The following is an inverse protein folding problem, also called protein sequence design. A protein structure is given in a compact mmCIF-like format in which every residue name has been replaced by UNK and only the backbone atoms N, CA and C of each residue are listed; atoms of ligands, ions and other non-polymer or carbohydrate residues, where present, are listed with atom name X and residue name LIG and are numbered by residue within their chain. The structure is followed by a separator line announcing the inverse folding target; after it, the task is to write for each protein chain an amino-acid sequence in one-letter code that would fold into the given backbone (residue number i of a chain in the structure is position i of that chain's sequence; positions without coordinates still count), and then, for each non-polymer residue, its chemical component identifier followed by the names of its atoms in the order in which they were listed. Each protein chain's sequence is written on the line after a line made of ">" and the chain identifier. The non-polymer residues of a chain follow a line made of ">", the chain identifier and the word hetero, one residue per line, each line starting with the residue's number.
data_IF_244598367608
#
_entry.id   IF_244598367608
#
_cell.length_a   1.000
_cell.length_b   1.000
_cell.length_c   1.000
_cell.angle_alpha   90.00
_cell.angle_beta   90.00
_cell.angle_gamma   90.00
#
_symmetry.space_group_name_H-M   'P 1'
#
loop_
_entity.id
_entity.type
_entity.pdbx_description
1 polymer ?
#
# COMPACT_ATOMS: atom_id res chain seq x y z
N UNK A 1 -20.77 -33.07 35.48
CA UNK A 1 -19.76 -31.28 34.36
C UNK A 1 -18.64 -31.41 33.95
N UNK A 2 -18.52 -32.33 32.90
CA UNK A 2 -17.12 -32.53 31.96
C UNK A 2 -15.83 -31.93 32.52
N UNK A 3 -15.06 -33.62 32.97
CA UNK A 3 -13.99 -33.70 33.08
C UNK A 3 -13.08 -33.50 31.82
N UNK A 4 -13.44 -33.26 30.89
CA UNK A 4 -13.00 -33.28 29.64
C UNK A 4 -12.60 -31.99 28.65
N UNK A 5 -13.04 -30.82 29.41
CA UNK A 5 -11.96 -29.74 29.29
C UNK A 5 -11.08 -29.45 29.49
N UNK A 6 -10.14 -29.86 30.64
CA UNK A 6 -8.58 -30.07 30.92
C UNK A 6 -7.94 -30.78 30.40
N UNK A 7 -8.51 -31.13 28.85
CA UNK A 7 -7.37 -31.72 28.26
C UNK A 7 -6.67 -30.70 27.82
N UNK A 8 -5.35 -29.88 28.33
CA UNK A 8 -4.69 -29.33 27.69
C UNK A 8 -4.26 -30.11 26.83
N UNK A 9 -4.47 -28.98 25.29
CA UNK A 9 -4.30 -29.01 23.75
C UNK A 9 -2.72 -29.05 23.99
N UNK A 10 -1.79 -29.95 24.67
CA UNK A 10 -0.78 -30.60 24.53
C UNK A 10 -0.55 -30.96 22.83
N UNK A 11 -0.24 -29.31 21.40
CA UNK A 11 0.04 -29.39 20.65
C UNK A 11 1.06 -31.05 20.43
N UNK A 12 1.18 -32.19 19.41
CA UNK A 12 1.54 -32.74 19.80
C UNK A 12 3.07 -32.15 19.58
N UNK A 13 3.88 -32.59 20.29
CA UNK A 13 5.66 -32.56 20.19
C UNK A 13 6.10 -32.72 18.85
N UNK A 14 6.05 -31.58 18.12
CA UNK A 14 6.14 -31.42 16.97
C UNK A 14 7.82 -31.87 16.29
N UNK A 15 8.05 -32.90 15.70
CA UNK A 15 9.29 -33.53 15.28
C UNK A 15 9.96 -32.06 14.35
N UNK A 16 11.43 -31.72 14.44
CA UNK A 16 11.98 -30.79 14.08
C UNK A 16 11.52 -30.43 12.57
N UNK A 17 11.58 -31.43 11.61
CA UNK A 17 10.91 -31.56 10.32
C UNK A 17 9.76 -31.20 10.37
N UNK A 18 8.66 -31.35 11.34
CA UNK A 18 7.40 -31.02 10.52
C UNK A 18 7.35 -29.59 11.18
N UNK A 19 8.14 -28.82 12.28
CA UNK A 19 7.84 -27.60 12.95
C UNK A 19 8.82 -26.94 11.80
N UNK A 20 10.18 -27.03 10.85
CA UNK A 20 10.75 -26.42 9.41
C UNK A 20 9.44 -26.27 8.17
N UNK A 21 8.57 -27.51 8.41
CA UNK A 21 8.13 -27.91 7.13
C UNK A 21 6.69 -26.53 7.12
N UNK A 22 6.43 -26.42 8.48
CA UNK A 22 5.13 -26.01 8.88
C UNK A 22 5.32 -24.33 8.32
N UNK A 23 6.98 -23.92 8.87
CA UNK A 23 7.20 -22.37 8.89
C UNK A 23 8.06 -22.03 7.58
N UNK A 24 8.05 -23.11 7.08
CA UNK A 24 8.57 -22.25 5.54
C UNK A 24 7.17 -22.26 4.75
N UNK A 25 5.83 -23.27 4.94
CA UNK A 25 4.52 -22.70 4.20
C UNK A 25 4.26 -21.89 4.72
N UNK A 26 4.10 -21.27 6.20
CA UNK A 26 3.70 -19.91 6.54
C UNK A 26 4.48 -18.64 5.72
N UNK A 27 5.97 -18.78 5.90
CA UNK A 27 6.62 -18.04 4.77
C UNK A 27 6.11 -17.78 3.70
N UNK A 28 6.09 -18.91 3.19
CA UNK A 28 5.37 -19.00 1.40
C UNK A 28 4.20 -18.03 1.59
N UNK A 29 3.46 -18.43 2.61
CA UNK A 29 1.77 -17.98 2.42
C UNK A 29 1.95 -16.38 2.58
N UNK A 30 2.72 -15.79 3.73
CA UNK A 30 3.28 -14.30 3.64
C UNK A 30 3.85 -13.66 2.84
N UNK A 31 4.71 -14.37 1.43
CA UNK A 31 5.32 -13.80 0.53
C UNK A 31 4.31 -13.60 -0.59
N UNK A 32 3.16 -14.79 -0.76
CA UNK A 32 2.28 -14.54 -1.46
C UNK A 32 1.08 -13.60 -1.55
N UNK A 33 1.19 -13.62 0.10
CA UNK A 33 -0.12 -11.99 0.66
C UNK A 33 0.76 -10.93 0.33
N UNK A 34 2.00 -10.55 0.11
CA UNK A 34 3.04 -9.59 -0.35
C UNK A 34 2.83 -9.13 -1.44
N UNK A 35 2.71 -9.89 -2.28
CA UNK A 35 2.53 -10.27 -4.09
C UNK A 35 1.26 -9.95 -4.24
N UNK A 36 0.56 -9.88 -3.62
CA UNK A 36 -1.27 -9.64 -3.58
C UNK A 36 -1.44 -7.90 -3.26
N UNK A 37 -0.58 -7.41 -2.38
CA UNK A 37 -1.15 -6.45 -1.71
C UNK A 37 -0.11 -5.67 -2.91
N UNK A 38 1.03 -5.40 -2.90
CA UNK A 38 1.70 -4.49 -3.94
C UNK A 38 1.35 -4.95 -5.52
N UNK A 39 0.68 -5.89 -5.99
CA UNK A 39 -0.25 -5.94 -7.11
C UNK A 39 -1.42 -5.36 -6.91
N UNK A 40 -2.34 -5.33 -6.00
CA UNK A 40 -3.45 -4.51 -6.07
C UNK A 40 -3.36 -2.86 -5.46
N UNK A 41 -2.19 -2.74 -4.95
CA UNK A 41 -1.78 -1.34 -5.06
C UNK A 41 -1.24 -0.61 -6.45
N UNK A 42 -0.37 -1.34 -7.00
CA UNK A 42 0.00 -0.81 -8.18
C UNK A 42 -1.53 -0.97 -9.25
N UNK A 43 -2.02 -1.10 -9.25
CA UNK A 43 -3.36 -1.46 -9.84
C UNK A 43 -4.52 -0.29 -9.34
N UNK A 44 -4.10 0.01 -8.14
CA UNK A 44 -4.93 0.85 -7.64
C UNK A 44 -4.36 2.64 -7.96
N UNK A 45 -3.11 2.64 -7.91
CA UNK A 45 -2.59 3.60 -8.43
C UNK A 45 -2.60 3.88 -9.94
N UNK A 46 -2.80 3.30 -10.66
CA UNK A 46 -2.96 3.22 -12.01
C UNK A 46 -4.44 3.58 -12.28
N UNK A 47 -5.53 3.18 -11.96
CA UNK A 47 -6.62 3.55 -11.95
C UNK A 47 -6.39 5.29 -11.74
N UNK A 48 -6.00 5.76 -10.34
CA UNK A 48 -5.83 6.78 -10.38
C UNK A 48 -5.36 7.54 -11.35
N UNK A 49 -4.47 7.38 -12.25
CA UNK A 49 -3.67 8.01 -12.93
C UNK A 49 -4.81 7.87 -14.39
N UNK A 50 -5.78 6.89 -14.57
CA UNK A 50 -6.55 6.71 -15.53
C UNK A 50 -7.64 7.81 -15.32
N UNK A 51 -8.46 7.60 -14.24
CA UNK A 51 -9.76 8.61 -13.34
C UNK A 51 -9.00 9.84 -13.56
N UNK A 52 -8.55 10.72 -12.91
CA UNK A 52 -8.03 11.64 -12.36
C UNK A 52 -8.17 12.91 -13.95
N UNK A 53 -7.26 12.40 -14.79
CA UNK A 53 -7.12 13.13 -16.19
C UNK A 53 -8.42 13.05 -16.81
N UNK A 54 -9.44 11.73 -16.55
CA UNK A 54 -9.99 11.63 -17.80
C UNK A 54 -11.27 12.50 -16.97
N UNK A 55 -11.07 13.21 -15.08
CA UNK A 55 -12.35 13.79 -14.94
C UNK A 55 -11.87 15.05 -15.36
N UNK A 56 -10.63 15.49 -14.99
CA UNK A 56 -10.05 16.44 -15.58
C UNK A 56 -10.11 17.19 -16.96
N UNK A 57 -10.03 16.44 -18.03
CA UNK A 57 -10.45 16.41 -19.36
C UNK A 57 -12.40 16.79 -19.73
N UNK A 58 -12.91 15.94 -19.18
CA UNK A 58 -13.91 16.44 -19.05
C UNK A 58 -14.75 17.60 -18.30
N UNK A 59 -13.64 18.16 -17.35
CA UNK A 59 -14.00 19.19 -16.44
C UNK A 59 -13.80 20.71 -17.62
N UNK A 60 -13.06 20.51 -18.41
CA UNK A 60 -12.12 21.32 -19.57
C UNK A 60 -13.30 21.32 -20.57
N UNK A 61 -13.99 20.31 -21.07
CA UNK A 61 -14.90 20.43 -22.27
C UNK A 61 -16.40 21.23 -21.85
N UNK A 62 -16.70 20.77 -20.34
CA UNK A 62 -18.16 21.18 -19.89
C UNK A 62 -17.58 22.93 -19.22
N UNK A 63 -16.40 23.09 -19.11
CA UNK A 63 -16.10 24.64 -18.97
C UNK A 63 -16.05 25.41 -20.02
N UNK A 64 -15.57 25.05 -21.28
CA UNK A 64 -15.76 25.78 -22.57
C UNK A 64 -17.13 26.21 -22.78
N UNK A 65 -17.87 25.23 -22.48
CA UNK A 65 -19.59 25.36 -22.95
C UNK A 65 -20.32 26.30 -21.82
N UNK A 66 -19.54 26.36 -20.67
CA UNK A 66 -20.33 27.05 -19.23
C UNK A 66 -19.50 28.31 -18.93
N UNK A 67 -19.07 29.27 -19.23
CA UNK A 67 -18.09 29.94 -18.74
C UNK A 67 -17.78 30.58 -17.29
N UNK A 68 -18.47 29.53 -16.65
CA UNK A 68 -19.03 30.24 -15.45
C UNK A 68 -17.62 29.69 -13.56
N UNK A 69 -16.84 30.56 -13.94
CA UNK A 69 -15.78 30.46 -12.65
C UNK A 69 -16.09 29.95 -11.28
N UNK A 70 -17.14 30.20 -10.69
CA UNK A 70 -17.91 29.39 -9.64
C UNK A 70 -18.10 28.00 -10.02
N UNK A 71 -18.78 27.54 -11.44
CA UNK A 71 -18.59 26.20 -11.37
C UNK A 71 -17.40 25.54 -12.03
N UNK A 72 -16.13 26.35 -12.40
CA UNK A 72 -14.82 25.54 -12.61
C UNK A 72 -13.98 25.39 -11.25
N UNK A 73 -14.30 26.57 -10.17
CA UNK A 73 -14.10 26.50 -8.54
C UNK A 73 -14.24 25.33 -8.15
N UNK A 74 -15.84 24.75 -8.52
CA UNK A 74 -16.38 23.73 -7.60
C UNK A 74 -15.97 22.47 -8.42
N UNK A 75 -15.61 22.55 -9.57
CA UNK A 75 -14.67 21.30 -10.10
C UNK A 75 -13.59 21.01 -10.04
N UNK A 76 -12.96 22.18 -9.64
CA UNK A 76 -11.43 21.78 -9.27
C UNK A 76 -11.09 21.57 -7.89
N UNK A 77 -12.34 21.94 -6.67
CA UNK A 77 -12.24 21.62 -5.58
C UNK A 77 -13.00 19.49 -5.32
N UNK A 78 -13.21 19.46 -6.44
CA UNK A 78 -13.80 17.46 -6.26
C UNK A 78 -12.86 16.65 -7.64
N UNK A 79 -12.15 17.79 -7.52
CA UNK A 79 -10.82 17.15 -8.38
C UNK A 79 -9.68 16.69 -7.05
N UNK A 80 -9.80 17.71 -6.10
CA UNK A 80 -8.80 17.85 -4.83
C UNK A 80 -9.19 16.76 -4.04
N UNK A 81 -10.58 17.04 -4.00
CA UNK A 81 -11.83 15.55 -2.95
C UNK A 81 -11.07 14.25 -3.13
N UNK A 82 -11.03 13.80 -4.71
CA UNK A 82 -10.51 12.66 -5.28
C UNK A 82 -9.14 12.14 -5.20
N UNK A 83 -8.69 12.93 -5.37
CA UNK A 83 -7.38 12.86 -5.10
C UNK A 83 -7.05 12.67 -4.04
N UNK A 84 -8.00 13.74 -2.72
CA UNK A 84 -7.05 13.25 -1.20
C UNK A 84 -7.74 12.11 -0.96
N UNK A 85 -8.86 11.88 -1.25
CA UNK A 85 -9.64 10.37 -1.35
C UNK A 85 -8.43 9.31 -1.66
N UNK A 86 -7.96 9.60 -2.84
CA UNK A 86 -6.93 8.49 -3.33
C UNK A 86 -5.72 8.30 -2.62
N UNK A 87 -5.52 9.24 -1.86
CA UNK A 87 -4.25 8.87 -1.07
C UNK A 87 -4.52 8.27 0.12
N UNK A 88 -5.52 8.55 1.26
CA UNK A 88 -6.08 8.21 1.69
C UNK A 88 -6.16 6.69 1.93
N UNK A 89 -6.62 6.10 0.74
CA UNK A 89 -7.12 5.12 0.16
C UNK A 89 -5.38 4.07 0.37
N UNK A 90 -4.43 4.61 -0.19
CA UNK A 90 -3.34 4.45 -0.82
C UNK A 90 -2.48 4.04 0.42
N UNK A 91 -2.31 5.51 0.94
CA UNK A 91 -1.91 5.71 2.33
C UNK A 91 -2.22 5.07 3.36
N UNK A 92 -3.09 4.61 3.44
CA UNK A 92 -3.49 4.37 5.11
C UNK A 92 -3.71 3.11 5.37
N UNK A 93 -4.51 2.52 3.71
CA UNK A 93 -5.00 1.44 4.23
C UNK A 93 -3.87 0.38 3.40
N UNK A 94 -3.82 0.62 1.36
CA UNK A 94 -2.93 -0.78 1.37
C UNK A 94 -1.54 -0.49 1.17
N UNK A 95 -0.88 0.62 1.35
CA UNK A 95 0.11 1.00 1.81
C UNK A 95 1.22 0.15 2.90
N UNK A 96 0.52 0.54 4.06
CA UNK A 96 -0.01 0.59 5.23
C UNK A 96 -0.16 -1.75 5.22
N UNK A 97 -1.06 -2.08 4.18
CA UNK A 97 -1.04 -3.78 4.40
C UNK A 97 0.05 -4.11 4.02
N UNK A 98 0.71 -3.83 2.64
CA UNK A 98 2.09 -4.55 2.58
C UNK A 98 3.35 -3.96 3.08
N UNK A 99 2.96 -3.03 4.21
CA UNK A 99 4.16 -3.00 5.21
C UNK A 99 4.07 -3.60 6.08
N UNK A 100 2.80 -4.07 6.77
CA UNK A 100 2.44 -5.06 7.68
C UNK A 100 3.22 -6.81 7.30
N UNK A 101 3.01 -7.08 6.08
CA UNK A 101 3.54 -8.17 5.11
C UNK A 101 4.88 -7.98 5.49
N UNK A 102 5.26 -7.80 4.71
CA UNK A 102 6.67 -7.25 4.67
C UNK A 102 7.25 -7.41 6.19
N UNK A 103 7.06 -7.01 7.58
CA UNK A 103 7.31 -6.90 8.46
C UNK A 103 7.15 -8.14 8.91
N UNK A 104 6.48 -9.17 8.74
CA UNK A 104 5.89 -10.35 8.87
C UNK A 104 6.82 -10.97 8.50
N UNK A 105 7.19 -11.34 6.50
CA UNK A 105 8.29 -11.60 5.93
C UNK A 105 9.35 -11.67 7.22
N UNK A 106 9.76 -10.68 6.86
CA UNK A 106 11.30 -10.50 7.60
C UNK A 106 11.35 -10.77 8.89
N UNK A 107 10.68 -10.97 10.27
CA UNK A 107 10.58 -11.95 10.98
C UNK A 107 10.42 -12.80 10.93
N UNK A 108 9.80 -13.94 10.28
CA UNK A 108 9.97 -15.40 9.82
C UNK A 108 11.45 -15.38 9.24
N UNK A 109 12.37 -14.60 8.08
CA UNK A 109 13.16 -14.77 8.25
C UNK A 109 14.10 -14.99 8.90
N UNK A 110 13.87 -13.99 9.97
CA UNK A 110 15.00 -14.36 11.13
C UNK A 110 14.55 -15.50 12.01
N UNK A 111 13.25 -15.68 12.35
CA UNK A 111 13.02 -17.16 13.09
C UNK A 111 13.38 -18.78 11.96
N UNK A 112 13.57 -18.51 10.96
CA UNK A 112 14.17 -20.09 10.42
C UNK A 112 15.49 -19.66 10.25
N UNK A 113 16.14 -18.96 10.23
CA UNK A 113 17.58 -18.47 10.37
C UNK A 113 18.41 -19.09 11.66
N UNK A 114 16.92 -18.41 13.13
CA UNK A 114 17.09 -19.70 14.45
C UNK A 114 17.46 -20.82 14.52
N UNK A 115 16.66 -21.48 13.27
CA UNK A 115 16.47 -22.67 13.59
C UNK A 115 17.89 -23.45 12.64
N UNK A 116 18.70 -23.01 12.40
CA UNK A 116 20.02 -23.15 11.79
C UNK A 116 19.59 -23.74 10.15
N UNK A 117 18.30 -23.05 9.53
CA UNK A 117 17.94 -23.21 8.55
C UNK A 117 18.36 -22.08 7.70
N UNK A 118 19.03 -21.60 6.42
CA UNK A 118 19.85 -21.06 5.92
C UNK A 118 20.08 -20.77 4.26
N UNK A 119 18.44 -21.38 3.67
CA UNK A 119 18.26 -21.38 1.94
C UNK A 119 18.80 -20.15 1.63
N UNK A 120 19.81 -20.44 0.19
CA UNK A 120 20.12 -19.48 -0.38
C UNK A 120 19.29 -18.31 -1.02
N UNK A 121 17.75 -18.46 -0.97
CA UNK A 121 16.88 -17.65 -0.99
C UNK A 121 15.75 -16.66 0.10
N UNK A 122 16.64 -17.24 1.38
CA UNK A 122 16.12 -16.54 2.56
C UNK A 122 16.94 -15.25 2.63
N UNK A 123 15.87 -14.64 2.75
CA UNK A 123 16.82 -13.07 3.43
C UNK A 123 16.55 -11.95 2.11
N UNK A 124 15.32 -12.16 1.12
CA UNK A 124 15.17 -11.55 -0.10
C UNK A 124 14.25 -10.17 0.38
N UNK A 125 13.62 -10.37 1.23
CA UNK A 125 12.76 -9.16 2.20
C UNK A 125 13.53 -8.82 2.62
N UNK A 126 14.39 -9.14 3.52
CA UNK A 126 15.07 -8.00 4.24
C UNK A 126 16.55 -7.73 3.57
N UNK A 127 16.73 -7.78 2.63
CA UNK A 127 17.47 -6.91 1.78
C UNK A 127 17.07 -6.07 0.96
N UNK A 128 15.94 -6.18 0.56
CA UNK A 128 14.96 -5.49 -0.31
C UNK A 128 14.60 -4.03 1.03
N UNK A 129 14.23 -4.30 2.34
CA UNK A 129 13.70 -3.20 3.22
C UNK A 129 15.17 -2.85 3.78
N UNK A 130 16.27 -3.55 3.87
CA UNK A 130 17.51 -2.65 4.17
C UNK A 130 18.39 -1.94 2.98
N UNK A 131 17.64 -2.18 1.74
CA UNK A 131 17.82 -0.93 0.35
C UNK A 131 16.88 0.56 0.31
N UNK A 132 15.52 -0.05 0.71
CA UNK A 132 14.53 1.13 0.47
C UNK A 132 13.74 0.57 2.14
N UNK A 133 14.13 1.03 3.36
CA UNK A 133 13.11 0.61 4.09
C UNK A 133 11.54 1.97 4.38
N UNK A 134 11.16 0.91 5.28
CA UNK A 134 9.41 1.59 5.13
C UNK A 134 9.51 3.59 5.71
N UNK A 135 10.50 4.13 5.75
CA UNK A 135 10.70 5.36 6.08
C UNK A 135 10.95 6.27 5.02
N UNK A 136 11.53 5.39 3.91
CA UNK A 136 12.20 5.94 2.44
C UNK A 136 10.97 5.46 1.88
N UNK A 137 10.41 4.34 1.59
CA UNK A 137 9.16 4.23 1.07
C UNK A 137 8.18 5.33 0.88
N UNK A 138 7.98 5.56 2.53
CA UNK A 138 7.14 6.02 3.20
C UNK A 138 6.85 7.77 2.43
N UNK A 139 8.43 8.09 2.63
CA UNK A 139 8.72 9.61 1.58
C UNK A 139 8.15 9.82 0.17
N UNK A 140 8.97 8.43 -0.36
CA UNK A 140 8.27 8.33 -1.67
C UNK A 140 6.76 8.28 -2.19
N UNK A 141 6.29 7.57 -1.51
CA UNK A 141 4.58 7.94 -1.45
C UNK A 141 4.28 9.16 -1.40
N UNK A 142 4.74 9.81 -0.01
CA UNK A 142 4.18 11.39 0.47
C UNK A 142 4.58 12.56 -0.96
N UNK A 143 5.51 12.24 -1.75
CA UNK A 143 5.70 13.17 -2.68
C UNK A 143 5.53 12.87 -4.13
N UNK A 144 4.81 11.15 -4.21
CA UNK A 144 3.98 11.18 -5.01
C UNK A 144 2.95 11.63 -5.66
N UNK A 145 2.29 11.86 -3.95
CA UNK A 145 0.80 12.89 -3.37
C UNK A 145 1.17 13.72 -3.46
N UNK A 146 1.62 14.68 -2.91
CA UNK A 146 1.91 16.26 -2.75
C UNK A 146 2.54 16.54 -3.98
N UNK A 147 3.37 16.21 -5.09
CA UNK A 147 3.66 16.95 -6.09
C UNK A 147 2.45 17.54 -7.07
N UNK A 148 1.64 16.72 -7.64
CA UNK A 148 0.56 16.72 -8.47
C UNK A 148 -0.37 17.55 -7.62
N UNK A 149 -0.34 17.35 -6.22
CA UNK A 149 -1.12 18.23 -5.37
C UNK A 149 -0.93 19.75 -5.29
N UNK A 150 0.19 20.23 -5.17
CA UNK A 150 0.76 21.48 -5.03
C UNK A 150 0.92 22.07 -6.50
N UNK A 151 1.03 21.37 -8.15
CA UNK A 151 1.03 21.87 -9.42
C UNK A 151 -0.51 21.98 -9.53
N UNK A 152 -1.65 21.51 -8.90
CA UNK A 152 -2.83 21.41 -9.13
C UNK A 152 -3.46 23.04 -8.08
N UNK A 153 -2.99 23.42 -6.97
CA UNK A 153 -3.09 24.57 -5.72
C UNK A 153 -2.45 25.44 -7.05
N UNK A 154 -0.90 25.59 -7.26
CA UNK A 154 -0.37 26.60 -8.08
C UNK A 154 -1.50 27.30 -9.46
N UNK A 155 -2.11 25.95 -10.40
CA UNK A 155 -2.53 26.37 -11.31
C UNK A 155 -3.80 26.69 -10.91
N UNK A 156 -4.60 26.48 -9.96
CA UNK A 156 -5.96 26.91 -9.32
C UNK A 156 -5.12 28.66 -8.68
N UNK A 157 -4.83 28.54 -8.45
CA UNK A 157 -3.88 30.10 -7.75
C UNK A 157 -4.04 31.20 -9.01
N UNK A 158 -2.98 30.64 -9.65
CA UNK A 158 -3.03 31.37 -11.06
C UNK A 158 -4.48 31.90 -12.09
N UNK A 159 -4.81 31.01 -12.16
CA UNK A 159 -6.66 30.80 -12.53
C UNK A 159 -7.53 32.28 -11.95
N UNK A 160 -7.05 31.94 -10.75
CA UNK A 160 -7.76 33.13 -9.63
C UNK A 160 -7.43 33.92 -9.45
N UNK A 161 -6.36 34.53 -9.56
CA UNK A 161 -5.56 35.87 -9.65
C UNK A 161 -5.78 36.82 -11.45
N UNK A 162 -5.79 36.04 -12.43
CA UNK A 162 -6.63 36.29 -13.85
C UNK A 162 -7.74 36.60 -14.01
N UNK A 163 -8.79 35.60 -13.67
CA UNK A 163 -10.15 36.28 -13.88
C UNK A 163 -10.72 37.15 -12.87
#
# INVERSE_FOLDING_TARGET
>A
MSEEQSKKLTLPKETPKEKVKRVFQEYKLVLETQMHFNDMLMKYRSLAFTVIPALGGLAVVILDEFVNVNIAIGFAFLLFAVWIGIFLVDFCYYFRMLLGAVKRSEELEEEIKEMGFSPSFLGLTGHINKKMPAWAATLVVLLFYLVPFLVGIGVLVYFSCIA
#
